data_IF_826418848787
#
_entry.id   IF_826418848787
#
_cell.length_a   1.000
_cell.length_b   1.000
_cell.length_c   1.000
_cell.angle_alpha   90.00
_cell.angle_beta   90.00
_cell.angle_gamma   90.00
#
_symmetry.space_group_name_H-M   'P 1'
#
loop_
_entity.id
_entity.type
_entity.pdbx_description
1 polymer ?
#
# COMPACT_ATOMS: atom_id res chain seq x y z
N UNK A 1 14.99 24.79 -19.39
CA UNK A 1 15.32 23.53 -20.09
C UNK A 1 14.20 22.96 -18.20
N UNK A 2 12.79 22.60 -18.56
CA UNK A 2 12.32 21.52 -17.68
C UNK A 2 12.76 20.06 -17.75
N UNK A 3 13.90 19.88 -15.91
CA UNK A 3 13.90 18.52 -16.11
C UNK A 3 12.88 18.02 -15.95
N UNK A 4 12.72 17.07 -16.78
CA UNK A 4 11.58 15.92 -16.66
C UNK A 4 12.42 14.77 -15.73
N UNK A 5 11.63 15.39 -14.35
CA UNK A 5 11.96 14.32 -13.51
C UNK A 5 11.30 13.44 -13.54
N UNK A 6 12.27 11.72 -13.83
CA UNK A 6 11.38 10.55 -13.44
C UNK A 6 11.02 9.91 -12.28
N UNK A 7 9.75 9.86 -12.77
CA UNK A 7 9.23 9.23 -11.00
C UNK A 7 9.19 7.33 -11.46
N UNK A 8 8.72 7.11 -10.57
CA UNK A 8 8.28 5.16 -10.59
C UNK A 8 7.38 4.74 -9.38
N UNK A 9 6.98 3.82 -9.95
CA UNK A 9 5.85 3.40 -9.25
C UNK A 9 6.62 2.80 -8.09
N UNK A 10 6.07 2.82 -6.63
CA UNK A 10 6.77 2.61 -4.90
C UNK A 10 5.57 1.51 -4.44
N UNK A 11 6.26 0.50 -3.98
CA UNK A 11 5.28 0.06 -3.13
C UNK A 11 6.43 0.34 -1.72
N UNK A 12 6.05 1.06 -0.66
CA UNK A 12 6.58 0.90 0.67
C UNK A 12 5.61 0.39 1.98
N UNK A 13 6.19 0.06 2.80
CA UNK A 13 6.10 -0.39 3.85
C UNK A 13 5.99 -1.55 4.95
N UNK A 14 5.14 -1.81 5.84
CA UNK A 14 5.47 -2.77 6.73
C UNK A 14 4.68 -3.81 7.22
N UNK A 15 4.57 -5.08 7.28
CA UNK A 15 3.61 -6.46 7.67
C UNK A 15 4.13 -6.82 8.36
N UNK A 16 3.21 -7.74 9.05
CA UNK A 16 3.33 -8.92 9.96
C UNK A 16 4.64 -9.86 10.18
N UNK A 17 5.23 -10.15 8.82
CA UNK A 17 6.35 -10.76 8.51
C UNK A 17 7.79 -10.26 9.01
N UNK A 18 7.86 -8.74 9.02
CA UNK A 18 8.92 -8.50 9.47
C UNK A 18 9.39 -7.51 10.20
N UNK A 19 7.91 -7.26 10.92
CA UNK A 19 7.61 -6.19 12.12
C UNK A 19 6.77 -6.94 13.00
N UNK A 20 7.34 -6.91 14.39
CA UNK A 20 6.22 -7.28 15.71
C UNK A 20 5.56 -6.28 16.04
N UNK A 21 4.33 -6.21 16.86
CA UNK A 21 2.83 -5.53 16.53
C UNK A 21 3.18 -4.13 16.89
N UNK A 22 4.10 -3.96 18.30
CA UNK A 22 4.85 -2.64 18.48
C UNK A 22 5.11 -1.99 17.70
N UNK A 23 6.44 -2.48 17.12
CA UNK A 23 7.19 -1.38 16.03
C UNK A 23 5.84 -1.46 14.61
N UNK A 24 4.98 -2.32 14.51
CA UNK A 24 3.69 -1.97 13.97
C UNK A 24 2.89 -0.58 13.97
N UNK A 25 2.92 -0.52 15.19
CA UNK A 25 1.91 0.47 15.80
C UNK A 25 2.50 1.77 15.79
N UNK A 26 3.78 1.54 15.55
CA UNK A 26 4.47 3.08 15.34
C UNK A 26 4.18 4.00 13.36
N UNK A 27 3.91 2.71 12.82
CA UNK A 27 3.62 3.25 11.62
C UNK A 27 1.78 3.12 11.52
N UNK A 28 0.80 2.98 12.28
CA UNK A 28 -0.45 2.90 12.26
C UNK A 28 -0.87 3.92 12.41
N UNK A 29 -2.08 4.41 11.00
CA UNK A 29 -2.68 5.34 10.15
C UNK A 29 -3.91 5.22 10.77
N UNK A 30 -4.16 6.68 11.36
CA UNK A 30 -5.80 6.93 11.97
C UNK A 30 -6.36 6.78 10.35
N UNK A 31 -7.86 7.13 10.34
CA UNK A 31 -8.62 7.60 9.40
C UNK A 31 -8.22 9.46 9.11
N UNK A 32 -8.14 10.01 9.85
CA UNK A 32 -7.88 11.25 10.00
C UNK A 32 -6.36 11.15 9.64
N UNK A 33 -5.21 10.37 10.14
CA UNK A 33 -4.13 10.51 9.48
C UNK A 33 -3.47 10.12 8.35
N UNK A 34 -4.24 9.51 7.51
CA UNK A 34 -4.54 8.78 6.29
C UNK A 34 -5.20 10.21 5.24
N UNK A 35 -5.92 11.03 5.70
CA UNK A 35 -6.52 12.23 5.08
C UNK A 35 -5.45 13.11 4.86
N UNK A 36 -4.47 13.49 6.31
CA UNK A 36 -3.33 14.51 6.08
C UNK A 36 -2.49 13.52 5.48
N UNK A 37 -2.22 12.70 5.55
CA UNK A 37 -1.17 12.05 4.61
C UNK A 37 -1.32 12.62 2.94
N UNK A 38 -2.48 12.36 2.58
CA UNK A 38 -2.87 12.59 1.06
C UNK A 38 -2.67 13.89 0.82
N UNK A 39 -3.96 14.69 1.61
CA UNK A 39 -3.47 16.14 1.74
C UNK A 39 -1.87 17.20 1.61
N UNK A 40 -1.05 16.30 2.27
CA UNK A 40 0.26 16.67 2.17
C UNK A 40 0.59 16.25 0.86
N UNK A 41 0.85 14.88 0.98
CA UNK A 41 1.35 14.12 -1.03
C UNK A 41 0.90 15.16 -2.00
N UNK A 42 -0.54 15.59 -1.74
CA UNK A 42 -0.94 16.63 -2.60
C UNK A 42 -0.36 17.82 -3.09
N UNK A 43 -0.27 18.18 -1.64
CA UNK A 43 1.03 19.67 -1.31
C UNK A 43 1.72 19.54 -2.19
N UNK A 44 2.68 18.30 -1.77
CA UNK A 44 3.98 17.83 -2.35
C UNK A 44 4.09 17.75 -3.67
N UNK A 45 3.24 17.45 -4.51
CA UNK A 45 3.06 17.32 -6.24
C UNK A 45 3.04 16.06 -6.41
N UNK A 46 2.81 14.57 -5.49
CA UNK A 46 2.99 13.22 -5.69
C UNK A 46 1.75 13.28 -6.61
N UNK A 47 2.04 12.55 -7.74
CA UNK A 47 1.01 12.45 -9.07
C UNK A 47 0.08 11.06 -8.39
N UNK A 48 0.33 10.25 -7.79
CA UNK A 48 -0.66 9.32 -6.99
C UNK A 48 -0.28 8.57 -6.48
N UNK A 49 -0.90 8.81 -5.55
CA UNK A 49 -0.41 8.14 -4.07
C UNK A 49 -1.65 7.18 -3.41
N UNK A 50 -1.82 5.88 -3.11
CA UNK A 50 -2.44 4.80 -2.12
C UNK A 50 -1.92 4.81 -0.71
N UNK A 51 -2.96 4.94 0.00
CA UNK A 51 -2.75 4.49 1.76
C UNK A 51 -3.85 3.06 2.24
N UNK A 52 -2.45 2.40 2.79
CA UNK A 52 -3.49 1.33 2.98
C UNK A 52 -2.81 0.93 4.96
N UNK A 53 -3.39 0.84 5.66
CA UNK A 53 -3.33 1.00 7.15
C UNK A 53 -4.44 -0.09 7.72
N UNK A 54 -3.46 -1.33 7.91
CA UNK A 54 -4.39 -2.45 8.87
C UNK A 54 -3.55 -2.69 10.23
N UNK A 55 -4.16 -3.70 11.04
CA UNK A 55 -3.69 -3.96 12.14
C UNK A 55 -2.33 -4.80 11.72
N UNK A 56 -2.39 -5.41 9.95
CA UNK A 56 -1.40 -6.32 9.73
C UNK A 56 -0.43 -5.81 8.97
N UNK A 57 -0.50 -4.79 8.46
CA UNK A 57 0.07 -3.82 7.34
C UNK A 57 -0.15 -2.68 7.54
N UNK A 58 0.78 -1.74 7.44
CA UNK A 58 0.97 0.01 6.52
C UNK A 58 1.20 0.02 5.28
N UNK A 59 0.94 -0.03 4.62
CA UNK A 59 1.71 0.64 2.88
C UNK A 59 1.44 1.90 2.20
N UNK A 60 1.81 2.32 1.57
CA UNK A 60 1.86 3.16 0.69
C UNK A 60 2.10 2.94 -0.93
N UNK A 61 2.05 2.89 -1.90
CA UNK A 61 1.21 2.33 -3.39
C UNK A 61 1.44 3.80 -4.23
N UNK A 62 2.73 4.25 -4.81
CA UNK A 62 2.89 5.73 -5.54
C UNK A 62 3.78 5.99 -6.78
N UNK A 63 3.94 7.23 -7.44
CA UNK A 63 4.99 7.11 -8.22
C UNK A 63 5.33 8.50 -7.28
N UNK A 64 6.93 8.53 -7.17
CA UNK A 64 8.17 9.40 -6.76
C UNK A 64 9.42 9.40 -7.59
N UNK A 65 9.76 10.36 -7.25
CA UNK A 65 11.62 10.58 -7.48
C UNK A 65 12.17 9.14 -7.38
N UNK A 66 11.98 9.38 -5.74
CA UNK A 66 12.77 8.51 -5.06
C UNK A 66 11.65 7.81 -3.70
N UNK A 67 11.83 6.46 -3.03
CA UNK A 67 11.43 5.99 -1.79
C UNK A 67 11.56 6.66 -1.07
N UNK A 68 12.61 7.82 -0.42
CA UNK A 68 12.40 8.56 0.74
C UNK A 68 11.27 9.63 0.85
N UNK A 69 10.75 9.80 -0.24
CA UNK A 69 9.40 10.78 -0.36
C UNK A 69 8.26 10.05 0.20
N UNK A 70 8.09 8.67 0.24
CA UNK A 70 7.16 8.22 0.27
C UNK A 70 7.27 7.80 1.65
N UNK A 71 8.87 7.28 2.53
CA UNK A 71 8.94 7.26 3.40
C UNK A 71 8.80 8.18 4.34
N UNK A 72 9.25 9.21 4.15
CA UNK A 72 9.18 10.72 4.88
C UNK A 72 7.80 10.85 4.75
N UNK A 73 6.76 11.19 4.54
CA UNK A 73 5.45 11.31 4.20
C UNK A 73 4.53 10.49 5.21
N UNK A 74 5.37 9.45 5.05
CA UNK A 74 4.70 8.58 6.48
C UNK A 74 5.38 8.29 7.45
N UNK A 75 6.30 8.65 7.59
CA UNK A 75 6.90 8.95 9.14
C UNK A 75 6.57 10.70 9.67
N UNK A 76 6.33 10.99 9.17
CA UNK A 76 5.23 12.43 9.77
C UNK A 76 4.19 12.52 9.80
N UNK A 77 3.41 11.40 9.26
CA UNK A 77 2.21 10.90 9.90
C UNK A 77 1.94 9.78 10.82
N UNK A 78 2.93 9.65 11.18
CA UNK A 78 2.85 8.11 12.22
C UNK A 78 4.44 8.98 13.04
N UNK A 79 4.29 7.81 14.31
CA UNK A 79 5.61 7.82 15.21
C UNK A 79 6.18 7.23 15.07
N UNK A 80 6.69 6.28 14.21
CA UNK A 80 7.56 5.73 13.83
C UNK A 80 8.62 6.88 12.91
N UNK A 81 9.66 6.28 12.94
CA UNK A 81 11.19 6.91 12.34
C UNK A 81 11.56 6.44 11.04
N UNK A 82 12.12 6.99 10.47
CA UNK A 82 12.81 6.58 9.18
C UNK A 82 14.01 5.52 9.11
N UNK A 83 14.70 5.47 10.53
CA UNK A 83 15.60 5.00 11.18
C UNK A 83 14.50 3.27 11.50
N UNK A 84 14.06 3.33 12.00
CA UNK A 84 13.20 2.51 12.25
C UNK A 84 12.39 1.43 11.13
N UNK A 85 11.82 2.37 10.30
CA UNK A 85 11.43 1.86 8.70
C UNK A 85 12.26 1.10 8.00
N UNK A 86 13.82 1.97 7.90
CA UNK A 86 14.91 1.18 7.43
C UNK A 86 15.24 -0.09 7.73
N UNK A 87 15.06 -0.72 8.80
CA UNK A 87 15.37 -2.09 10.07
C UNK A 87 14.34 -2.85 9.83
N UNK A 88 13.16 -2.89 9.18
CA UNK A 88 12.01 -3.59 9.01
C UNK A 88 11.14 -3.89 7.92
N UNK A 89 10.80 -2.64 7.21
CA UNK A 89 10.45 -2.17 6.24
C UNK A 89 10.88 -2.88 4.52
N UNK A 90 9.65 -2.80 3.40
CA UNK A 90 10.26 -3.62 2.14
C UNK A 90 10.06 -2.22 1.53
N UNK A 91 10.52 -2.07 0.25
CA UNK A 91 10.89 -1.00 -0.88
C UNK A 91 10.91 -1.69 -2.06
N UNK A 92 9.81 -2.17 -3.18
CA UNK A 92 9.72 -2.24 -4.04
C UNK A 92 9.37 -0.98 -4.79
N UNK A 93 9.78 -1.51 -6.40
CA UNK A 93 10.01 -0.91 -7.57
C UNK A 93 9.66 -0.92 -8.61
N UNK A 94 8.72 -0.25 -9.59
CA UNK A 94 8.41 -0.77 -10.81
C UNK A 94 7.69 -1.90 -10.91
N UNK A 95 8.13 -3.08 -11.39
CA UNK A 95 7.33 -4.25 -11.66
C UNK A 95 7.29 -5.02 -10.19
N UNK A 96 8.43 -4.96 -9.57
CA UNK A 96 8.21 -5.56 -8.11
C UNK A 96 7.35 -5.26 -7.47
N UNK A 97 7.27 -3.22 -7.23
CA UNK A 97 6.17 -2.73 -6.11
C UNK A 97 4.38 -3.11 -6.71
N UNK A 98 4.39 -3.14 -8.33
CA UNK A 98 3.16 -3.91 -9.00
C UNK A 98 2.65 -5.65 -8.84
N UNK A 99 3.76 -6.43 -8.56
CA UNK A 99 3.82 -8.03 -8.14
C UNK A 99 3.49 -7.62 -6.78
N UNK A 100 4.20 -6.80 -6.10
CA UNK A 100 3.73 -6.79 -4.73
C UNK A 100 2.51 -6.80 -4.08
N UNK A 101 1.52 -5.22 -4.78
CA UNK A 101 0.41 -5.43 -4.80
C UNK A 101 -0.76 -6.37 -5.07
N UNK A 102 -0.52 -7.17 -6.39
CA UNK A 102 -1.02 -8.38 -6.62
C UNK A 102 -1.10 -9.18 -5.66
N UNK A 103 -0.08 -9.52 -4.98
CA UNK A 103 0.26 -10.65 -4.12
C UNK A 103 -0.55 -10.30 -2.71
N UNK A 104 -0.40 -9.05 -2.81
CA UNK A 104 -1.73 -8.47 -1.31
C UNK A 104 -2.46 -8.74 -1.66
N UNK A 105 -3.33 -8.06 -3.06
CA UNK A 105 -4.92 -7.66 -3.51
C UNK A 105 -5.25 -9.69 -3.50
N UNK A 106 -4.21 -10.32 -3.84
CA UNK A 106 -4.69 -11.85 -3.86
C UNK A 106 -4.56 -12.98 -2.43
N UNK A 107 -4.44 -12.19 -1.63
CA UNK A 107 -4.57 -12.95 0.00
C UNK A 107 -3.26 -13.91 -0.11
N UNK A 108 -2.23 -13.64 -0.86
CA UNK A 108 -0.69 -14.53 -0.83
C UNK A 108 0.22 -14.30 0.51
N UNK A 109 0.23 -12.69 0.80
CA UNK A 109 0.73 -12.05 1.47
C UNK A 109 -0.28 -11.10 2.57
N UNK A 110 -1.44 -12.73 2.93
CA UNK A 110 -2.08 -12.49 4.08
C UNK A 110 -1.28 -13.13 5.43
N UNK A 111 -2.06 -13.13 6.44
CA UNK A 111 -1.61 -13.64 7.59
C UNK A 111 -2.39 -15.05 7.78
N UNK A 112 -3.64 -14.59 7.48
CA UNK A 112 -4.45 -15.85 6.95
C UNK A 112 -4.29 -16.20 5.54
N UNK A 113 -4.13 -17.22 5.17
CA UNK A 113 -3.89 -17.33 3.29
C UNK A 113 -5.14 -17.26 2.94
N UNK A 114 -5.41 -16.58 1.90
CA UNK A 114 -6.74 -16.89 1.56
C UNK A 114 -7.79 -15.72 1.95
N UNK A 115 -7.40 -15.27 2.78
CA UNK A 115 -7.97 -13.80 3.20
C UNK A 115 -8.19 -12.51 2.68
N UNK A 116 -9.51 -12.55 2.32
CA UNK A 116 -9.43 -11.22 1.07
C UNK A 116 -10.05 -9.91 1.43
N UNK A 117 -10.34 -10.00 3.11
CA UNK A 117 -10.20 -8.53 3.40
C UNK A 117 -9.99 -7.49 2.81
N UNK A 118 -8.76 -7.32 2.84
CA UNK A 118 -7.27 -6.34 2.26
C UNK A 118 -7.87 -5.59 1.16
N UNK A 119 -9.08 -6.66 0.10
CA UNK A 119 -9.61 -5.76 -0.97
C UNK A 119 -10.21 -4.93 -0.63
N UNK A 120 -11.24 -4.88 0.33
CA UNK A 120 -12.22 -3.82 0.86
C UNK A 120 -11.46 -2.44 1.16
N UNK A 121 -10.26 -2.80 1.88
CA UNK A 121 -9.69 -1.75 2.66
C UNK A 121 -8.92 -1.23 0.91
N UNK A 122 -8.20 -1.84 0.07
CA UNK A 122 -7.91 -1.51 -1.20
C UNK A 122 -8.40 -0.44 -2.09
N UNK A 123 -10.05 -0.79 -2.38
CA UNK A 123 -11.12 -0.08 -2.74
C UNK A 123 -11.42 1.34 -2.27
N UNK A 124 -11.40 1.29 -0.75
CA UNK A 124 -11.67 2.59 -0.07
C UNK A 124 -10.71 3.51 0.05
N UNK A 125 -9.55 2.86 -0.18
CA UNK A 125 -8.02 3.58 -0.71
C UNK A 125 -8.15 4.20 -1.24
N UNK A 126 -8.29 3.46 -2.59
CA UNK A 126 -8.29 4.25 -4.26
C UNK A 126 -9.78 5.41 -4.20
N UNK A 127 -10.70 4.92 -3.39
CA UNK A 127 -11.51 6.21 -3.29
C UNK A 127 -11.34 7.24 -2.91
N UNK A 128 -10.79 7.06 -1.75
CA UNK A 128 -9.86 8.14 -0.75
C UNK A 128 -9.23 9.30 -1.80
N UNK A 129 -7.75 7.84 -2.29
CA UNK A 129 -7.13 9.06 -2.94
C UNK A 129 -7.95 9.59 -4.55
N UNK A 130 -8.50 8.89 -5.40
CA UNK A 130 -9.65 9.57 -6.17
C UNK A 130 -10.06 10.86 -5.37
N UNK A 131 -10.71 11.25 -4.35
CA UNK A 131 -11.23 12.13 -4.29
C UNK A 131 -10.59 13.67 -3.53
N UNK A 132 -9.19 13.23 -3.06
CA UNK A 132 -7.90 13.79 -3.24
C UNK A 132 -7.21 14.57 -4.28
N UNK A 133 -7.54 13.58 -5.86
CA UNK A 133 -7.13 13.37 -7.07
C UNK A 133 -5.78 13.08 -6.92
N UNK A 134 -5.49 12.26 -5.92
CA UNK A 134 -4.24 10.98 -6.03
C UNK A 134 -4.36 10.19 -7.03
N UNK A 135 -5.18 9.81 -7.86
CA UNK A 135 -5.69 8.49 -8.26
C UNK A 135 -5.89 8.46 -9.99
N UNK A 136 -4.21 8.11 -9.97
CA UNK A 136 -3.99 8.57 -11.54
C UNK A 136 -4.77 7.76 -12.93
N UNK A 137 -4.63 7.69 -14.00
CA UNK A 137 -5.31 6.55 -14.34
C UNK A 137 -4.20 5.38 -15.00
N UNK A 138 -3.07 5.06 -14.46
CA UNK A 138 -2.63 3.74 -14.36
C UNK A 138 -2.74 3.42 -13.27
N UNK A 139 -2.63 4.15 -11.89
CA UNK A 139 -3.01 3.43 -10.31
C UNK A 139 -4.37 3.16 -10.08
N UNK A 140 -5.26 3.67 -11.22
CA UNK A 140 -6.62 3.21 -11.05
C UNK A 140 -6.78 1.68 -12.20
N UNK A 141 -6.60 1.98 -13.37
CA UNK A 141 -6.50 0.64 -13.93
C UNK A 141 -5.82 -0.75 -13.18
N UNK A 142 -4.32 -0.30 -12.42
CA UNK A 142 -3.81 -1.26 -11.43
C UNK A 142 -4.56 -1.77 -10.63
N UNK A 143 -5.20 -1.06 -10.02
CA UNK A 143 -5.97 -1.33 -8.70
C UNK A 143 -7.38 -2.50 -9.28
N UNK A 144 -7.78 -1.75 -10.62
CA UNK A 144 -8.99 -2.59 -10.97
C UNK A 144 -8.47 -3.93 -11.26
N UNK A 145 -7.51 -4.19 -11.96
CA UNK A 145 -6.65 -5.69 -12.26
C UNK A 145 -6.28 -6.47 -11.24
N UNK A 146 -5.94 -5.84 -9.74
CA UNK A 146 -5.93 -6.64 -8.92
C UNK A 146 -7.37 -6.78 -8.35
N UNK A 147 -8.51 -6.10 -8.09
CA UNK A 147 -9.78 -6.42 -8.07
C UNK A 147 -10.20 -7.53 -8.24
N UNK A 148 -9.93 -7.64 -10.38
CA UNK A 148 -10.67 -8.71 -10.84
C UNK A 148 -9.88 -9.66 -10.43
N UNK A 149 -8.41 -10.13 -10.32
CA UNK A 149 -7.28 -10.91 -10.06
C UNK A 149 -8.21 -11.77 -8.51
N UNK A 150 -8.45 -10.87 -7.49
CA UNK A 150 -8.74 -11.30 -6.30
C UNK A 150 -10.08 -11.84 -6.12
N UNK A 151 -10.86 -11.38 -7.41
CA UNK A 151 -12.25 -12.20 -7.90
C UNK A 151 -12.36 -13.18 -8.42
N UNK A 152 -11.24 -13.27 -9.33
CA UNK A 152 -10.80 -14.54 -9.93
C UNK A 152 -10.39 -15.85 -9.24
N UNK A 153 -9.67 -15.56 -8.33
CA UNK A 153 -8.66 -16.05 -7.38
C UNK A 153 -9.98 -16.95 -6.76
N UNK A 154 -10.89 -15.93 -5.87
CA UNK A 154 -11.45 -16.44 -4.86
C UNK A 154 -12.38 -17.44 -5.71
N UNK A 155 -12.96 -17.18 -7.24
CA UNK A 155 -13.95 -18.01 -7.41
C UNK A 155 -13.60 -19.43 -8.19
N UNK A 156 -12.38 -19.32 -9.03
CA UNK A 156 -11.56 -20.12 -10.02
C UNK A 156 -10.83 -21.11 -9.06
N UNK A 157 -10.74 -20.76 -7.41
CA UNK A 157 -9.43 -21.65 -7.01
C UNK A 157 -9.71 -21.91 -5.59
N UNK A 158 -9.32 -22.67 -4.97
CA UNK A 158 -9.65 -23.24 -3.52
C UNK A 158 -8.73 -23.02 -2.66
N UNK A 159 -8.17 -21.76 -2.96
CA UNK A 159 -7.28 -20.74 -2.07
C UNK A 159 -8.19 -19.65 -0.76
N UNK A 160 -9.88 -19.65 -1.56
CA UNK A 160 -10.76 -18.99 -0.19
C UNK A 160 -11.63 -20.01 0.61
N UNK A 161 -11.91 -21.33 0.26
CA UNK A 161 -12.50 -21.89 0.57
C UNK A 161 -11.82 -22.53 2.03
N UNK A 162 -10.81 -21.93 2.90
CA UNK A 162 -10.37 -21.85 3.94
C UNK A 162 -9.24 -23.20 4.04
N UNK A 163 -8.52 -22.50 4.54
CA UNK A 163 -7.41 -23.16 5.41
C UNK A 163 -7.86 -23.99 6.29
N UNK A 164 -8.87 -25.22 6.45
CA UNK A 164 -9.12 -25.90 7.37
C UNK A 164 -7.98 -26.86 7.29
N UNK A 165 -7.04 -26.61 8.35
CA UNK A 165 -6.34 -27.97 9.03
C UNK A 165 -4.79 -27.53 9.96
N UNK A 166 -5.87 -27.29 11.07
CA UNK A 166 -5.44 -27.90 12.47
C UNK A 166 -5.82 -29.03 12.60
#
# INVERSE_FOLDING_TARGET
MQHQKNTYFYAIGLSYQKADAEVRGHFSLSDTAKQNLLAEAKHNGIESLIVISTCNRTELYGFAEHPYQLIHLLCENTKGTVEEFQDVAYIHKGKNAISHLFRVGSGLDSQILGDFEIISQLKFAARASKKEGLLNSFTERLINSVIQASKRIKNETELSSGATSV
#
